data_IF_144838610369
#
_entry.id   IF_144838610369
#
_cell.length_a   1.000
_cell.length_b   1.000
_cell.length_c   1.000
_cell.angle_alpha   90.00
_cell.angle_beta   90.00
_cell.angle_gamma   90.00
#
_symmetry.space_group_name_H-M   'P 1'
#
loop_
_entity.id
_entity.type
_entity.pdbx_description
1 polymer ?
#
# COMPACT_ATOMS: atom_id res chain seq x y z
N UNK A 1 53.04 -24.03 -44.36
CA UNK A 1 53.43 -24.69 -45.11
C UNK A 1 51.89 -25.38 -45.08
N UNK A 2 51.18 -26.15 -45.45
CA UNK A 2 49.63 -25.21 -46.01
C UNK A 2 48.71 -26.08 -45.58
N UNK A 3 47.15 -26.12 -45.57
CA UNK A 3 46.22 -25.90 -46.61
C UNK A 3 45.17 -25.36 -46.28
N UNK A 4 44.63 -23.95 -47.03
CA UNK A 4 43.80 -24.28 -48.16
C UNK A 4 42.62 -24.25 -48.04
N UNK A 5 41.92 -22.52 -48.30
CA UNK A 5 39.87 -22.79 -48.94
C UNK A 5 39.96 -22.97 -50.11
N UNK A 6 38.90 -23.13 -50.88
CA UNK A 6 38.10 -21.61 -50.66
C UNK A 6 36.29 -22.20 -51.05
N UNK A 7 35.40 -21.87 -50.97
CA UNK A 7 34.42 -21.68 -51.74
C UNK A 7 33.77 -20.12 -52.03
N UNK A 8 33.15 -19.38 -53.03
CA UNK A 8 33.09 -18.15 -53.54
C UNK A 8 32.01 -18.10 -54.45
N UNK A 9 31.40 -16.86 -54.47
CA UNK A 9 30.17 -16.62 -54.93
C UNK A 9 29.02 -17.28 -55.24
N UNK A 10 28.02 -16.30 -55.28
CA UNK A 10 27.77 -14.74 -56.04
C UNK A 10 26.52 -14.75 -55.93
N UNK A 11 25.59 -13.20 -55.66
CA UNK A 11 24.87 -12.43 -56.80
C UNK A 11 23.37 -12.79 -56.40
N UNK A 12 22.77 -11.64 -55.86
CA UNK A 12 21.17 -10.74 -56.25
C UNK A 12 21.41 -9.81 -55.28
N UNK A 13 21.44 -8.46 -55.87
CA UNK A 13 20.66 -7.47 -56.95
C UNK A 13 19.15 -7.46 -56.91
N UNK A 14 18.93 -6.39 -56.11
CA UNK A 14 18.10 -5.59 -56.45
C UNK A 14 16.39 -5.66 -56.46
N UNK A 15 15.36 -4.96 -55.76
CA UNK A 15 14.40 -4.59 -56.72
C UNK A 15 13.51 -3.39 -55.12
N UNK A 16 13.15 -2.43 -55.73
CA UNK A 16 12.54 -1.57 -54.47
C UNK A 16 10.83 -1.78 -55.35
N UNK A 17 9.72 -1.56 -54.17
CA UNK A 17 8.57 -1.40 -54.34
C UNK A 17 8.04 -0.91 -53.44
N UNK A 18 7.16 -0.04 -53.38
CA UNK A 18 6.13 0.94 -53.23
C UNK A 18 5.08 0.20 -52.02
N UNK A 19 4.93 1.50 -51.10
CA UNK A 19 4.08 1.90 -49.81
C UNK A 19 2.46 0.84 -50.43
N UNK A 20 1.68 0.20 -49.43
CA UNK A 20 0.63 0.35 -49.12
C UNK A 20 0.03 0.10 -47.90
N UNK A 21 -0.04 1.07 -47.59
CA UNK A 21 -1.05 1.83 -46.05
C UNK A 21 -2.39 1.24 -46.59
N UNK A 22 -2.43 -0.02 -45.81
CA UNK A 22 -4.00 -0.77 -45.27
C UNK A 22 -4.56 -0.34 -43.86
N UNK A 23 -5.61 0.73 -44.24
CA UNK A 23 -6.38 1.37 -42.92
C UNK A 23 -7.02 0.15 -42.10
N UNK A 24 -6.75 0.49 -41.01
CA UNK A 24 -7.33 -1.03 -40.29
C UNK A 24 -9.07 -0.20 -39.78
N UNK A 25 -10.06 -0.86 -39.79
CA UNK A 25 -11.52 -0.23 -39.40
C UNK A 25 -11.90 0.45 -38.06
N UNK A 26 -12.83 1.60 -38.11
CA UNK A 26 -13.10 2.16 -36.99
C UNK A 26 -13.35 1.05 -35.92
N UNK A 27 -12.90 1.04 -34.93
CA UNK A 27 -13.93 0.52 -33.37
C UNK A 27 -14.93 1.39 -33.15
N UNK A 28 -16.20 0.57 -33.25
CA UNK A 28 -17.10 0.45 -32.39
C UNK A 28 -17.28 1.08 -31.12
N UNK A 29 -17.21 2.35 -30.61
CA UNK A 29 -17.13 2.34 -28.89
C UNK A 29 -18.70 2.42 -28.69
N UNK A 30 -18.76 1.29 -27.71
CA UNK A 30 -20.40 0.86 -27.47
C UNK A 30 -20.32 1.62 -26.07
N UNK A 31 -21.42 2.04 -25.84
CA UNK A 31 -21.76 3.41 -24.57
C UNK A 31 -21.73 2.76 -23.40
N UNK A 32 -21.21 1.27 -22.95
CA UNK A 32 -21.86 0.92 -21.96
C UNK A 32 -20.56 1.26 -20.87
N UNK A 33 -19.26 1.44 -21.23
CA UNK A 33 -18.15 1.90 -20.09
C UNK A 33 -18.20 3.28 -19.48
N UNK A 34 -19.39 4.31 -20.06
CA UNK A 34 -19.62 5.32 -19.15
C UNK A 34 -20.36 5.02 -18.11
N UNK A 35 -21.36 4.50 -17.42
CA UNK A 35 -22.19 3.70 -16.45
C UNK A 35 -21.72 3.65 -15.32
N UNK A 36 -20.57 2.58 -15.23
CA UNK A 36 -20.07 1.67 -14.44
C UNK A 36 -19.18 2.63 -13.81
N UNK A 37 -18.23 3.46 -13.97
CA UNK A 37 -17.24 4.08 -13.81
C UNK A 37 -17.83 5.48 -13.25
N UNK A 38 -19.16 5.90 -13.59
CA UNK A 38 -19.99 6.96 -12.68
C UNK A 38 -20.26 6.01 -11.40
N UNK A 39 -20.88 5.19 -11.29
CA UNK A 39 -22.04 4.09 -10.10
C UNK A 39 -20.22 4.21 -9.25
N UNK A 40 -19.14 3.93 -9.85
CA UNK A 40 -18.04 3.52 -8.93
C UNK A 40 -17.81 4.74 -8.53
N UNK A 41 -17.27 5.96 -8.80
CA UNK A 41 -17.14 6.93 -8.55
C UNK A 41 -18.23 7.69 -7.30
N UNK A 42 -19.42 7.22 -8.01
CA UNK A 42 -20.52 7.85 -6.48
C UNK A 42 -20.66 6.98 -5.65
N UNK A 43 -19.89 5.63 -5.29
CA UNK A 43 -19.95 4.52 -4.20
C UNK A 43 -18.30 4.91 -3.47
N UNK A 44 -17.27 5.78 -4.63
CA UNK A 44 -15.99 6.43 -4.05
C UNK A 44 -16.72 7.60 -2.77
N UNK A 45 -17.19 8.26 -3.95
CA UNK A 45 -17.72 9.52 -3.05
C UNK A 45 -18.80 9.50 -1.44
N UNK A 46 -19.78 8.21 -1.50
CA UNK A 46 -20.48 7.63 -0.50
C UNK A 46 -19.49 7.64 0.39
N UNK A 47 -18.47 6.38 0.61
CA UNK A 47 -17.71 6.20 1.34
C UNK A 47 -16.98 7.29 2.24
N UNK A 48 -15.99 7.93 1.11
CA UNK A 48 -15.74 9.09 2.13
C UNK A 48 -16.17 10.46 2.53
N UNK A 49 -17.84 10.35 2.44
CA UNK A 49 -18.22 11.32 2.53
C UNK A 49 -19.44 10.41 3.90
N UNK A 50 -18.84 9.34 5.03
CA UNK A 50 -19.38 8.80 5.83
C UNK A 50 -18.29 9.47 7.60
N UNK A 51 -18.86 10.31 8.10
CA UNK A 51 -18.76 10.53 8.98
C UNK A 51 -18.97 9.11 10.04
N UNK A 52 -18.47 9.01 11.15
CA UNK A 52 -18.76 7.92 12.25
C UNK A 52 -20.05 8.68 12.98
N UNK A 53 -20.97 8.34 12.66
CA UNK A 53 -21.99 8.98 12.76
C UNK A 53 -23.43 8.23 13.60
N UNK A 54 -22.58 8.18 15.22
CA UNK A 54 -24.03 7.31 15.94
C UNK A 54 -24.84 7.96 16.46
N UNK A 55 -25.87 7.36 15.94
CA UNK A 55 -27.34 7.44 15.86
C UNK A 55 -27.71 8.09 17.83
N UNK A 56 -28.24 9.17 17.93
CA UNK A 56 -28.35 9.84 19.11
C UNK A 56 -29.94 10.39 19.16
N UNK A 57 -30.63 10.23 19.77
CA UNK A 57 -32.32 10.75 19.39
C UNK A 57 -32.38 11.49 20.67
N UNK A 58 -32.71 12.68 20.80
CA UNK A 58 -32.61 14.05 22.13
C UNK A 58 -32.98 14.27 23.64
N UNK A 59 -31.81 14.97 23.91
CA UNK A 59 -32.67 15.90 25.24
C UNK A 59 -32.84 15.57 26.73
N UNK A 60 -31.17 16.16 27.26
CA UNK A 60 -31.13 17.28 28.13
C UNK A 60 -29.91 17.93 28.33
N UNK A 61 -29.92 19.18 29.08
CA UNK A 61 -28.58 20.02 29.20
C UNK A 61 -27.85 19.24 30.35
N UNK A 62 -26.59 19.10 29.92
CA UNK A 62 -25.92 18.76 31.22
C UNK A 62 -24.55 19.42 30.17
N UNK A 63 -24.03 20.23 31.49
CA UNK A 63 -22.86 20.91 30.93
C UNK A 63 -21.34 19.79 30.54
N UNK A 64 -21.22 19.53 29.88
CA UNK A 64 -20.17 18.53 29.82
C UNK A 64 -18.54 19.41 28.94
N UNK A 65 -17.71 19.54 30.34
CA UNK A 65 -16.23 19.71 29.77
C UNK A 65 -15.55 18.44 28.80
N UNK A 66 -15.06 19.04 27.92
CA UNK A 66 -14.32 18.24 26.50
C UNK A 66 -13.59 17.32 27.47
N UNK A 67 -14.37 16.22 27.26
CA UNK A 67 -13.57 14.42 27.35
C UNK A 67 -12.35 14.24 26.59
N UNK A 68 -11.13 14.63 26.66
CA UNK A 68 -10.05 14.71 25.97
C UNK A 68 -10.12 13.04 25.46
N UNK A 69 -10.35 12.62 24.35
CA UNK A 69 -9.96 11.58 23.97
C UNK A 69 -8.85 10.95 24.39
N UNK A 70 -8.99 10.15 24.81
CA UNK A 70 -7.44 8.80 24.97
C UNK A 70 -7.83 8.19 23.84
N UNK A 71 -6.21 8.29 22.98
CA UNK A 71 -6.25 7.69 22.32
C UNK A 71 -5.43 6.60 22.72
N UNK A 72 -5.85 5.20 22.67
CA UNK A 72 -4.73 4.21 22.86
C UNK A 72 -3.49 4.26 22.13
N UNK A 73 -2.40 4.27 23.46
CA UNK A 73 -1.03 3.70 22.27
C UNK A 73 -1.20 2.12 22.22
N UNK A 74 -0.56 2.31 20.60
CA UNK A 74 -0.06 0.99 20.24
C UNK A 74 0.87 0.32 21.03
N UNK A 75 1.29 -0.64 21.31
CA UNK A 75 2.25 -1.65 22.15
C UNK A 75 2.47 -2.66 20.75
N UNK A 76 3.87 -2.79 20.70
CA UNK A 76 4.47 -3.99 19.92
C UNK A 76 5.52 -5.01 20.95
N UNK A 77 5.97 -6.36 20.81
CA UNK A 77 6.25 -7.18 21.43
C UNK A 77 7.59 -7.82 20.67
N UNK A 78 7.30 -8.32 19.67
CA UNK A 78 7.88 -9.67 19.07
C UNK A 78 7.41 -9.96 17.88
N UNK A 79 8.09 -10.82 16.87
CA UNK A 79 7.13 -11.70 16.55
C UNK A 79 5.88 -12.63 16.04
N UNK A 80 5.85 -12.72 17.98
CA UNK A 80 5.22 -13.83 18.64
C UNK A 80 3.48 -12.46 19.06
N UNK A 81 3.67 -11.23 18.14
CA UNK A 81 2.41 -10.31 18.95
C UNK A 81 1.28 -11.02 18.59
N UNK A 82 0.39 -10.11 18.63
CA UNK A 82 -1.15 -10.44 18.30
C UNK A 82 -1.22 -9.56 17.27
N UNK A 83 -0.69 -8.73 17.05
CA UNK A 83 -0.47 -7.63 15.96
C UNK A 83 0.50 -7.84 14.86
N UNK A 84 0.54 -8.02 13.76
CA UNK A 84 1.61 -8.00 12.56
C UNK A 84 2.87 -6.61 13.36
N UNK A 85 3.93 -6.80 12.32
CA UNK A 85 4.79 -5.46 12.67
C UNK A 85 4.19 -3.79 11.94
N UNK A 86 3.60 -4.25 10.62
CA UNK A 86 3.16 -3.71 9.54
C UNK A 86 1.60 -2.97 10.25
N UNK A 87 1.01 -3.97 11.11
CA UNK A 87 -0.23 -3.01 11.16
C UNK A 87 0.52 -2.49 12.81
N UNK A 88 1.22 -2.64 13.21
CA UNK A 88 1.88 -1.83 14.89
C UNK A 88 2.17 -0.47 14.15
N UNK A 89 2.91 -0.37 12.77
CA UNK A 89 3.42 1.16 12.18
C UNK A 89 2.41 1.33 11.85
N UNK A 90 1.14 1.32 11.34
CA UNK A 90 -0.23 1.47 11.11
C UNK A 90 -0.66 2.10 12.45
N UNK A 91 -0.83 1.70 13.11
CA UNK A 91 -1.60 2.25 14.37
C UNK A 91 -0.36 2.64 15.08
N UNK A 92 0.51 2.88 14.80
CA UNK A 92 1.63 4.09 15.38
C UNK A 92 1.55 5.39 14.59
N UNK A 93 1.11 5.17 13.46
CA UNK A 93 0.97 6.92 12.53
C UNK A 93 -0.31 6.98 12.55
N UNK A 94 -1.49 6.96 12.55
CA UNK A 94 -2.64 7.03 12.88
C UNK A 94 -2.78 7.75 14.70
N UNK A 95 -1.98 6.68 15.51
CA UNK A 95 -1.79 7.42 16.94
C UNK A 95 -1.58 8.95 16.64
N UNK A 96 -0.20 9.04 15.64
CA UNK A 96 0.52 10.33 15.72
C UNK A 96 -0.40 11.50 15.36
N UNK A 97 -0.73 10.87 14.78
CA UNK A 97 -2.01 11.98 13.79
C UNK A 97 -3.40 12.52 14.72
N UNK A 98 -3.38 11.38 15.38
CA UNK A 98 -4.54 11.48 16.55
C UNK A 98 -4.16 12.77 17.22
N UNK A 99 -2.69 12.83 17.84
CA UNK A 99 -2.50 13.34 18.90
C UNK A 99 -1.35 14.57 17.94
N UNK A 100 -1.63 14.84 17.43
CA UNK A 100 -0.22 15.59 16.72
C UNK A 100 0.95 15.62 17.21
N UNK A 101 1.64 14.65 17.58
CA UNK A 101 2.90 14.82 17.93
C UNK A 101 3.95 15.06 17.15
N UNK A 102 5.12 16.17 17.48
CA UNK A 102 6.18 15.85 16.71
C UNK A 102 6.80 14.36 16.43
N UNK A 103 8.00 14.50 15.58
CA UNK A 103 8.64 12.90 15.61
C UNK A 103 9.73 13.13 16.35
N UNK A 104 9.93 14.34 17.41
CA UNK A 104 11.18 14.33 18.49
C UNK A 104 10.68 14.07 19.46
N UNK A 105 9.08 14.07 20.07
CA UNK A 105 8.41 13.31 20.98
C UNK A 105 7.95 11.77 20.76
N UNK A 106 7.58 11.63 19.31
CA UNK A 106 6.77 10.19 19.08
C UNK A 106 8.53 9.34 19.14
N UNK A 107 9.90 9.75 19.00
CA UNK A 107 11.04 8.72 19.01
C UNK A 107 11.08 9.05 20.61
N UNK A 108 11.23 10.38 21.21
CA UNK A 108 11.90 10.48 22.59
C UNK A 108 11.01 9.73 24.13
N UNK A 109 9.81 9.46 23.52
CA UNK A 109 8.35 9.71 24.63
C UNK A 109 8.17 8.78 24.43
N UNK A 110 7.06 8.88 22.83
CA UNK A 110 5.97 7.47 22.39
C UNK A 110 6.84 5.97 22.52
N UNK A 111 7.89 6.00 21.85
CA UNK A 111 8.66 4.37 21.38
C UNK A 111 9.43 4.03 22.72
N UNK A 112 9.41 4.71 23.42
CA UNK A 112 10.48 3.83 24.45
C UNK A 112 9.25 3.10 25.41
N UNK A 113 7.72 3.42 25.72
CA UNK A 113 6.44 2.92 26.00
C UNK A 113 5.61 2.11 24.95
N UNK A 114 5.82 2.60 23.89
CA UNK A 114 5.43 1.12 22.54
C UNK A 114 5.66 0.45 22.50
N UNK A 115 7.22 0.06 22.39
CA UNK A 115 7.80 -0.85 21.99
C UNK A 115 8.41 -1.31 23.67
N UNK A 116 8.29 -2.83 23.72
CA UNK A 116 8.10 -3.80 24.57
C UNK A 116 9.22 -5.14 24.24
N UNK A 117 9.12 -5.84 25.28
CA UNK A 117 9.90 -7.04 25.07
C UNK A 117 11.42 -6.90 24.33
N UNK A 118 11.31 -7.74 23.09
CA UNK A 118 12.56 -8.01 22.10
C UNK A 118 12.80 -6.20 21.50
N UNK A 119 11.53 -5.76 20.87
CA UNK A 119 11.24 -4.76 20.37
C UNK A 119 12.04 -3.44 21.22
N UNK A 120 11.74 -3.20 22.40
CA UNK A 120 12.68 -2.17 23.27
C UNK A 120 13.86 -2.59 23.44
N UNK A 121 14.42 -3.80 23.34
CA UNK A 121 16.08 -4.12 23.53
C UNK A 121 16.27 -3.78 22.01
N UNK A 122 16.27 -4.05 20.54
CA UNK A 122 16.37 -3.48 19.47
C UNK A 122 16.47 -2.13 19.34
N UNK A 123 15.69 -1.42 20.07
CA UNK A 123 15.48 0.18 19.91
C UNK A 123 16.16 0.77 20.39
N UNK A 124 16.45 0.64 21.92
CA UNK A 124 17.82 0.83 22.99
C UNK A 124 19.27 0.69 21.46
N UNK A 125 19.32 -0.60 21.34
CA UNK A 125 20.29 -0.31 20.11
C UNK A 125 20.24 0.74 19.17
N UNK A 126 19.62 1.00 18.61
CA UNK A 126 19.53 1.85 17.32
C UNK A 126 18.60 3.06 17.25
N UNK A 127 18.21 3.80 18.47
CA UNK A 127 17.60 4.78 19.05
C UNK A 127 18.87 5.86 18.97
N UNK A 128 19.92 6.03 18.64
CA UNK A 128 20.86 6.81 18.64
C UNK A 128 20.67 7.38 16.58
N UNK A 129 20.13 6.34 16.28
CA UNK A 129 20.48 6.05 14.68
C UNK A 129 19.09 6.89 13.69
N UNK A 130 18.11 6.69 14.80
CA UNK A 130 16.56 7.63 13.94
C UNK A 130 16.28 9.32 14.59
N UNK A 131 16.67 9.86 13.42
CA UNK A 131 16.34 10.96 13.69
C UNK A 131 14.97 11.46 13.07
N UNK A 132 14.36 10.50 12.23
CA UNK A 132 12.90 10.84 12.25
C UNK A 132 12.02 9.46 12.10
N UNK A 133 10.96 9.75 11.71
CA UNK A 133 9.69 8.69 12.43
C UNK A 133 9.97 8.00 10.76
N UNK A 134 10.32 8.21 9.94
CA UNK A 134 10.75 7.63 8.22
C UNK A 134 11.83 6.68 8.56
N UNK A 135 12.90 7.35 8.94
CA UNK A 135 14.03 6.40 9.49
C UNK A 135 14.22 5.40 10.25
N UNK A 136 13.30 5.76 11.43
CA UNK A 136 12.35 4.57 12.17
C UNK A 136 11.94 3.59 11.75
N UNK A 137 10.90 3.88 10.80
CA UNK A 137 10.37 3.23 10.10
C UNK A 137 10.68 2.10 9.07
N UNK A 138 12.10 2.53 8.66
CA UNK A 138 12.78 1.59 7.64
C UNK A 138 13.59 0.86 8.18
N UNK A 139 14.23 1.06 9.52
CA UNK A 139 14.89 -0.13 10.29
C UNK A 139 14.18 -0.92 10.81
N UNK A 140 12.61 -0.41 11.41
CA UNK A 140 11.55 -1.05 11.96
C UNK A 140 11.36 -2.32 11.03
N UNK A 141 11.24 -2.02 9.87
CA UNK A 141 10.95 -2.91 8.68
C UNK A 141 12.05 -3.84 8.30
N UNK A 142 13.43 -3.00 8.63
CA UNK A 142 14.54 -3.93 8.29
C UNK A 142 15.31 -5.42 9.33
N UNK A 143 14.14 -5.24 10.45
CA UNK A 143 14.50 -5.70 11.60
C UNK A 143 13.38 -6.89 11.80
N UNK A 144 11.81 -6.62 11.51
CA UNK A 144 10.65 -6.99 12.22
C UNK A 144 9.85 -7.08 10.87
N UNK A 145 10.16 -7.29 9.44
CA UNK A 145 9.96 -7.86 8.58
C UNK A 145 10.90 -8.84 7.67
N UNK A 146 10.54 -9.66 7.02
CA UNK A 146 11.39 -10.22 6.35
C UNK A 146 11.86 -9.64 4.94
N UNK A 147 12.94 -9.52 4.69
CA UNK A 147 13.70 -8.83 3.40
C UNK A 147 13.31 -9.12 2.12
N UNK A 148 12.39 -10.26 1.96
CA UNK A 148 11.77 -10.61 0.63
C UNK A 148 9.94 -9.93 0.79
N UNK A 149 9.58 -9.22 2.30
CA UNK A 149 8.57 -9.14 2.39
C UNK A 149 7.36 -8.27 1.14
N UNK A 150 7.99 -6.90 1.01
CA UNK A 150 7.59 -6.30 0.14
C UNK A 150 7.30 -7.16 -1.46
N UNK A 151 8.48 -8.04 -1.89
CA UNK A 151 8.38 -8.92 -2.95
C UNK A 151 7.48 -9.85 -2.81
N UNK A 152 7.68 -10.45 -2.02
CA UNK A 152 6.24 -11.50 -1.40
C UNK A 152 4.37 -10.75 -1.69
N UNK A 153 4.41 -9.75 -1.08
CA UNK A 153 3.24 -8.81 -1.04
C UNK A 153 2.71 -8.00 -2.32
N UNK A 154 4.02 -7.98 -3.36
CA UNK A 154 3.83 -7.61 -4.80
C UNK A 154 3.36 -9.19 -5.74
N UNK A 155 3.82 -10.25 -4.82
CA UNK A 155 3.54 -11.80 -5.50
C UNK A 155 2.44 -11.67 -5.03
N UNK A 156 1.74 -12.39 -3.87
CA UNK A 156 -0.10 -11.90 -3.50
C UNK A 156 -0.88 -11.28 -4.31
N UNK A 157 -0.68 -10.11 -4.40
CA UNK A 157 -1.09 -8.85 -4.93
C UNK A 157 -1.36 -9.47 -6.31
N UNK A 158 -0.30 -9.78 -7.40
CA UNK A 158 -0.51 -9.97 -9.03
C UNK A 158 -1.30 -11.77 -8.91
N UNK A 159 -1.14 -12.62 -7.57
CA UNK A 159 -2.19 -13.74 -7.69
C UNK A 159 -3.16 -13.84 -7.17
N UNK A 160 -3.90 -12.53 -6.79
CA UNK A 160 -4.95 -12.27 -5.87
C UNK A 160 -6.05 -12.19 -7.05
N UNK A 161 -7.12 -13.47 -7.06
CA UNK A 161 -8.48 -13.92 -7.58
C UNK A 161 -9.74 -13.60 -6.69
N UNK A 162 -10.73 -13.49 -6.78
CA UNK A 162 -11.84 -13.31 -5.63
C UNK A 162 -11.98 -14.68 -5.22
N UNK A 163 -12.40 -15.28 -4.41
CA UNK A 163 -12.73 -16.44 -4.01
C UNK A 163 -14.10 -16.70 -4.34
N UNK A 164 -14.24 -17.87 -4.79
CA UNK A 164 -15.96 -18.33 -4.78
C UNK A 164 -16.84 -17.75 -3.76
N UNK A 165 -16.63 -17.81 -2.64
CA UNK A 165 -17.12 -17.65 -1.38
C UNK A 165 -16.87 -16.45 -0.86
N UNK A 166 -16.18 -15.09 -1.35
CA UNK A 166 -15.73 -13.94 -0.73
C UNK A 166 -16.70 -12.94 -1.80
N UNK A 167 -17.60 -12.13 -0.87
CA UNK A 167 -17.93 -11.18 -1.54
C UNK A 167 -17.22 -9.95 -2.33
N UNK A 168 -17.97 -9.50 -3.70
CA UNK A 168 -17.02 -8.40 -3.77
C UNK A 168 -16.69 -7.38 -3.56
N UNK A 169 -17.09 -6.89 -2.44
CA UNK A 169 -16.98 -5.66 -1.29
C UNK A 169 -15.79 -6.31 -0.51
N UNK A 170 -15.97 -7.45 -0.10
CA UNK A 170 -14.65 -7.83 0.88
C UNK A 170 -13.19 -8.03 0.15
N UNK A 171 -13.39 -8.59 -1.36
CA UNK A 171 -12.22 -8.82 -2.17
C UNK A 171 -11.26 -7.40 -2.79
N UNK A 172 -12.64 -6.34 -2.92
CA UNK A 172 -11.73 -5.16 -3.33
C UNK A 172 -10.78 -4.35 -2.03
N UNK A 173 -11.70 -4.96 -0.84
CA UNK A 173 -11.05 -4.17 0.24
C UNK A 173 -10.01 -4.74 0.68
N UNK A 174 -9.57 -6.53 0.24
CA UNK A 174 -8.60 -7.03 0.36
C UNK A 174 -7.46 -7.00 -0.16
N UNK A 175 -7.98 -5.97 -1.68
CA UNK A 175 -7.21 -5.66 -2.70
C UNK A 175 -6.30 -4.61 -2.02
N UNK A 176 -7.10 -3.36 -1.51
CA UNK A 176 -6.52 -2.14 -1.20
C UNK A 176 -5.72 -2.77 -0.28
N UNK A 177 -6.02 -3.27 0.91
CA UNK A 177 -4.86 -3.46 2.03
C UNK A 177 -4.08 -4.00 1.69
N UNK A 178 -3.94 -5.03 0.68
CA UNK A 178 -2.08 -5.64 -0.09
C UNK A 178 -1.52 -4.24 -1.11
N UNK A 179 -2.60 -3.50 -1.49
CA UNK A 179 -1.68 -2.57 -2.51
C UNK A 179 -0.84 -1.57 -1.34
N UNK A 180 -1.58 -1.45 -0.54
CA UNK A 180 -0.71 -0.36 0.75
C UNK A 180 0.82 -1.37 1.05
N UNK A 181 0.49 -2.29 1.76
CA UNK A 181 1.32 -3.39 1.72
C UNK A 181 2.63 -3.17 0.87
N UNK A 182 2.40 -3.73 -0.84
CA UNK A 182 3.27 -4.07 -1.33
C UNK A 182 3.35 -2.59 -2.51
N UNK A 183 2.57 -1.54 -2.67
CA UNK A 183 3.34 -0.53 -3.06
C UNK A 183 2.45 1.34 -2.30
N UNK A 184 2.72 1.69 -1.08
CA UNK A 184 2.26 2.78 -0.47
C UNK A 184 2.42 4.01 -1.50
N UNK A 185 3.09 4.02 -2.46
CA UNK A 185 3.10 5.29 -3.36
C UNK A 185 1.93 4.98 -4.72
N UNK A 186 1.58 3.70 -5.22
CA UNK A 186 0.44 3.45 -5.92
C UNK A 186 -0.87 4.47 -5.50
N UNK A 187 -1.46 5.17 -6.94
CA UNK A 187 -2.14 5.89 -7.26
C UNK A 187 -3.75 5.08 -6.96
N UNK A 188 -4.69 5.58 -6.62
CA UNK A 188 -5.86 5.00 -6.51
C UNK A 188 -6.36 4.76 -7.36
N UNK A 189 -6.35 4.96 -8.93
CA UNK A 189 -5.76 4.78 -10.06
C UNK A 189 -5.59 2.95 -10.52
N UNK A 190 -4.11 2.87 -9.75
CA UNK A 190 -3.67 1.25 -9.94
C UNK A 190 -4.42 0.67 -8.69
N UNK A 191 -4.92 1.16 -7.38
CA UNK A 191 -5.25 -0.23 -6.69
C UNK A 191 -6.44 -0.23 -7.17
N UNK A 192 -7.49 -0.25 -7.87
CA UNK A 192 -8.79 -0.53 -8.39
C UNK A 192 -8.86 -0.79 -9.38
#
# INVERSE_FOLDING_TARGET
>A
MPCTGPFRSDAHVGEQARATVTAAPPSVQSPLHATATQLLNVLLEAVRSQPCALKGDPESPQTSVPTSLRVPLPEYSDYSDRISATEYLEALHCYQQATRLSDSVMLGSVLPVSLTAQAARWYRLVDHQTRSMEEFRTLFHSEFLPPEYERHMRRDLKLRTQHPDESLLEYVRALQELYLLADPTASDAEKV
#
